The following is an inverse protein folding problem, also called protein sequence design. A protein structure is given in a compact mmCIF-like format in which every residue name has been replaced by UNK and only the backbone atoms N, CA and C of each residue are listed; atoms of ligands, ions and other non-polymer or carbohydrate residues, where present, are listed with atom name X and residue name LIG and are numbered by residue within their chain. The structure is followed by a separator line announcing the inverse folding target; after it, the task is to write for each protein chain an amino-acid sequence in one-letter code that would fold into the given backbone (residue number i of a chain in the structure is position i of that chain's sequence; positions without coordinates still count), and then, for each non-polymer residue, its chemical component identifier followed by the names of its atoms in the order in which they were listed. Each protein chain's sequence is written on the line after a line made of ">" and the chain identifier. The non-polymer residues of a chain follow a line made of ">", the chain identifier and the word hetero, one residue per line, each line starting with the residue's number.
data_IF_896234116649
#
_entry.id   IF_896234116649
#
_cell.length_a   1.000
_cell.length_b   1.000
_cell.length_c   1.000
_cell.angle_alpha   90.00
_cell.angle_beta   90.00
_cell.angle_gamma   90.00
#
_symmetry.space_group_name_H-M   'P 1'
#
loop_
_entity.id
_entity.type
_entity.pdbx_description
1 polymer ?
#
# COMPACT_ATOMS: atom_id res chain seq x y z
N UNK A 1 -13.87 -0.69 10.30
CA UNK A 1 -12.70 -0.12 10.74
C UNK A 1 -12.53 -0.61 12.15
N UNK A 2 -12.60 0.32 12.86
CA UNK A 2 -13.09 0.33 14.58
C UNK A 2 -13.39 -1.12 14.94
N UNK A 3 -14.50 -0.90 14.99
CA UNK A 3 -15.07 -2.26 14.70
C UNK A 3 -15.21 -3.45 14.38
N UNK A 4 -13.93 -3.15 13.42
CA UNK A 4 -13.49 -5.10 12.30
C UNK A 4 -12.09 -5.33 13.02
N UNK A 5 -11.39 -4.44 13.90
CA UNK A 5 -10.13 -4.37 14.84
C UNK A 5 -8.87 -4.23 13.78
N UNK A 6 -9.38 -3.17 12.95
CA UNK A 6 -8.35 -3.01 11.64
C UNK A 6 -7.65 -1.80 11.90
N UNK A 7 -7.86 -0.87 13.21
CA UNK A 7 -7.48 0.64 13.54
C UNK A 7 -6.49 0.21 14.25
N UNK A 8 -5.31 0.49 14.89
CA UNK A 8 -4.68 1.24 16.10
C UNK A 8 -5.13 2.04 17.06
N UNK A 9 -5.49 1.47 18.42
CA UNK A 9 -5.68 2.10 19.46
C UNK A 9 -4.80 3.53 19.67
N UNK A 10 -3.71 3.65 19.38
CA UNK A 10 -2.44 4.77 19.21
C UNK A 10 -2.52 5.60 18.10
N UNK A 11 -3.56 5.39 17.27
CA UNK A 11 -3.50 6.27 15.72
C UNK A 11 -2.58 5.97 15.11
N UNK A 12 -1.30 4.92 15.20
CA UNK A 12 -0.28 5.17 14.36
C UNK A 12 0.05 3.71 13.43
N UNK A 13 0.54 3.66 12.71
CA UNK A 13 1.12 2.49 11.46
C UNK A 13 2.44 2.48 12.22
N UNK A 14 2.53 1.02 13.13
CA UNK A 14 3.92 0.30 13.25
C UNK A 14 4.67 -0.67 12.35
N UNK A 15 4.58 -0.17 11.34
CA UNK A 15 5.41 -0.93 10.30
C UNK A 15 6.75 -1.98 10.71
N UNK A 16 6.31 -3.08 10.59
CA UNK A 16 7.23 -3.75 11.17
C UNK A 16 8.09 -3.64 12.57
N UNK A 17 7.42 -2.98 13.82
CA UNK A 17 7.78 -3.60 15.38
C UNK A 17 6.81 -4.20 15.41
N UNK A 18 6.89 -5.19 16.49
CA UNK A 18 6.56 -6.01 17.56
C UNK A 18 5.31 -5.84 17.79
N UNK A 19 4.99 -3.86 18.46
CA UNK A 19 3.85 -3.62 18.96
C UNK A 19 2.63 -3.56 17.78
N UNK A 20 2.48 -3.92 16.58
CA UNK A 20 1.99 -4.01 15.45
C UNK A 20 0.79 -4.02 15.72
N UNK A 21 -0.45 -3.42 15.79
CA UNK A 21 -2.07 -3.18 16.18
C UNK A 21 -2.99 -2.60 15.58
N UNK A 22 -2.94 -2.38 14.00
CA UNK A 22 -3.87 -2.12 12.96
C UNK A 22 -2.84 -0.96 12.28
N UNK A 23 -3.78 -0.21 11.80
CA UNK A 23 -3.24 1.17 10.82
C UNK A 23 -3.67 1.99 11.46
N UNK A 24 -3.40 3.45 10.84
CA UNK A 24 -3.54 4.55 10.96
C UNK A 24 -4.56 5.21 10.19
N UNK A 25 -5.49 6.26 9.81
CA UNK A 25 -6.56 6.87 8.96
C UNK A 25 -5.39 8.15 8.59
N UNK A 26 -5.45 8.44 7.30
CA UNK A 26 -4.79 9.75 7.50
C UNK A 26 -5.27 10.41 5.99
N UNK A 27 -4.83 11.75 5.82
CA UNK A 27 -5.70 12.25 4.82
C UNK A 27 -4.76 12.57 3.58
N UNK A 28 -5.06 12.38 2.27
CA UNK A 28 -3.76 13.24 1.43
C UNK A 28 -5.13 13.84 0.16
N UNK A 29 -4.05 14.80 -0.52
CA UNK A 29 -4.11 15.04 -1.90
C UNK A 29 -3.01 14.88 -3.27
N UNK A 30 -2.89 14.29 -3.95
CA UNK A 30 -1.74 13.72 -4.76
C UNK A 30 -1.78 13.77 -6.12
N UNK A 31 -1.65 14.38 -7.25
CA UNK A 31 -1.49 14.61 -8.36
C UNK A 31 0.26 14.28 -9.17
N UNK A 32 -0.03 13.55 -10.19
CA UNK A 32 1.60 13.37 -10.81
C UNK A 32 1.23 13.64 -12.33
N UNK A 33 2.59 14.32 -12.84
CA UNK A 33 2.55 13.96 -13.93
C UNK A 33 3.89 13.04 -14.65
N UNK A 34 3.38 12.29 -15.67
CA UNK A 34 4.24 11.49 -16.17
C UNK A 34 4.77 11.72 -17.52
N UNK A 35 6.31 12.33 -17.37
CA UNK A 35 6.41 12.79 -18.62
C UNK A 35 6.73 12.04 -19.76
N UNK A 36 7.26 11.50 -21.26
CA UNK A 36 7.64 10.83 -21.74
C UNK A 36 9.25 11.43 -21.90
N UNK A 37 10.76 10.39 -21.58
CA UNK A 37 11.60 11.03 -21.71
C UNK A 37 12.34 11.95 -22.16
N UNK A 38 12.45 12.61 -21.80
CA UNK A 38 13.61 13.37 -22.61
C UNK A 38 14.97 13.06 -22.07
N UNK A 39 15.86 13.07 -22.96
CA UNK A 39 16.90 12.63 -23.40
C UNK A 39 18.09 12.89 -22.70
N UNK A 40 17.50 14.13 -22.10
CA UNK A 40 18.98 14.83 -20.91
C UNK A 40 18.54 15.08 -19.54
N UNK A 41 17.30 14.65 -19.27
CA UNK A 41 17.11 14.71 -17.59
C UNK A 41 17.34 13.14 -17.03
N UNK A 42 17.70 13.22 -16.05
CA UNK A 42 17.66 11.89 -15.38
C UNK A 42 16.40 11.67 -13.93
N UNK A 43 15.23 11.97 -14.96
CA UNK A 43 13.84 12.11 -13.85
C UNK A 43 13.59 10.78 -13.99
N UNK A 44 13.41 9.99 -12.57
CA UNK A 44 12.60 8.77 -12.13
C UNK A 44 11.53 8.34 -13.15
N UNK A 45 12.03 7.08 -13.79
CA UNK A 45 11.10 6.56 -15.16
C UNK A 45 10.30 5.85 -14.15
N UNK A 46 8.85 5.01 -14.58
CA UNK A 46 8.35 4.08 -14.21
C UNK A 46 8.63 3.21 -15.13
N UNK A 47 9.29 2.07 -15.27
CA UNK A 47 9.22 1.12 -15.82
C UNK A 47 7.97 -0.09 -16.52
N UNK A 48 7.66 -0.29 -15.01
CA UNK A 48 6.17 -1.21 -15.71
C UNK A 48 5.30 -1.13 -14.15
N UNK A 49 4.52 -1.05 -14.33
CA UNK A 49 3.14 -1.55 -13.26
C UNK A 49 2.09 -2.74 -13.53
N UNK A 50 2.09 -3.54 -12.55
CA UNK A 50 1.23 -4.67 -12.26
C UNK A 50 0.10 -5.12 -11.54
N UNK A 51 -1.04 -5.25 -11.80
CA UNK A 51 -2.25 -4.98 -10.99
C UNK A 51 -2.65 -6.59 -11.06
N UNK A 52 -2.77 -7.33 -9.76
CA UNK A 52 -3.49 -8.50 -9.53
C UNK A 52 -4.65 -8.91 -8.28
N UNK A 53 -5.16 -9.65 -8.13
CA UNK A 53 -6.52 -9.66 -7.10
C UNK A 53 -5.74 -11.20 -5.90
N UNK A 54 -5.93 -10.64 -4.59
CA UNK A 54 -5.54 -11.95 -3.67
C UNK A 54 -6.36 -13.85 -4.16
N UNK A 55 -7.65 -13.64 -5.10
CA UNK A 55 -8.05 -14.46 -4.79
C UNK A 55 -8.21 -15.39 -3.53
N UNK A 56 -8.69 -16.46 -3.49
CA UNK A 56 -9.28 -17.76 -2.28
C UNK A 56 -7.82 -17.30 -1.52
N UNK A 57 -8.57 -17.01 -0.60
CA UNK A 57 -7.43 -16.67 0.74
C UNK A 57 -8.29 -16.31 2.23
N UNK A 58 -7.08 -16.74 3.64
CA UNK A 58 -7.33 -17.15 4.89
C UNK A 58 -9.03 -16.63 5.32
N UNK A 59 -9.30 -15.40 4.79
CA UNK A 59 -10.99 -15.02 4.50
C UNK A 59 -10.87 -13.82 3.90
N UNK A 60 -11.85 -13.21 3.41
CA UNK A 60 -12.07 -11.66 2.55
C UNK A 60 -11.09 -10.81 2.36
N UNK A 61 -10.47 -10.76 3.51
CA UNK A 61 -9.60 -9.08 3.84
C UNK A 61 -7.93 -9.52 4.23
N UNK A 62 -8.16 -10.95 4.25
CA UNK A 62 -6.41 -11.09 4.74
C UNK A 62 -5.42 -11.20 3.14
N UNK A 63 -4.60 -10.94 3.20
CA UNK A 63 -3.75 -10.79 2.38
C UNK A 63 -3.49 -11.69 2.07
N UNK A 64 -2.62 -12.27 0.52
CA UNK A 64 -2.17 -13.26 -0.19
C UNK A 64 -0.42 -13.05 -0.24
N UNK A 65 0.23 -13.69 0.14
CA UNK A 65 1.81 -13.43 -0.12
C UNK A 65 2.22 -14.18 -1.42
N UNK A 66 1.51 -14.96 -1.75
CA UNK A 66 1.63 -15.69 -3.51
C UNK A 66 1.37 -15.28 -4.41
N UNK A 67 0.06 -13.95 -4.25
CA UNK A 67 -0.25 -13.58 -5.05
C UNK A 67 -0.07 -12.05 -5.22
N UNK A 68 0.81 -11.72 -4.25
CA UNK A 68 2.44 -10.84 -4.28
C UNK A 68 3.76 -10.79 -5.00
N UNK A 69 3.70 -12.02 -4.94
CA UNK A 69 4.84 -12.05 -5.11
C UNK A 69 5.12 -12.62 -7.18
#
# INVERSE_FOLDING_TARGET
>A
FAQNGMLSPTGRCHTFDISGDGYARGESCIAMFLATKSRDAPDPSILATAVQCDGPSASLTAPNGQAQR
#
